data_IF_161940560914
#
_entry.id   IF_161940560914
#
_cell.length_a   1.000
_cell.length_b   1.000
_cell.length_c   1.000
_cell.angle_alpha   90.00
_cell.angle_beta   90.00
_cell.angle_gamma   90.00
#
_symmetry.space_group_name_H-M   'P 1'
#
loop_
_entity.id
_entity.type
_entity.pdbx_description
1 polymer ?
#
# COMPACT_ATOMS: atom_id res chain seq x y z
N UNK A 1 7.10 35.75 -20.21
CA UNK A 1 7.90 34.79 -20.49
C UNK A 1 7.21 33.60 -19.19
N UNK A 2 5.79 33.14 -20.15
CA UNK A 2 5.01 32.18 -18.87
C UNK A 2 5.47 30.64 -19.00
N UNK A 3 5.70 30.48 -20.80
CA UNK A 3 5.82 29.09 -21.07
C UNK A 3 7.07 28.60 -20.32
N UNK A 4 8.27 29.56 -20.25
CA UNK A 4 9.83 29.58 -19.57
C UNK A 4 9.33 28.70 -18.32
N UNK A 5 8.20 29.57 -17.12
CA UNK A 5 8.04 29.43 -16.08
C UNK A 5 7.86 27.97 -15.93
N UNK A 6 6.42 27.54 -17.04
CA UNK A 6 6.23 26.49 -16.47
C UNK A 6 6.78 25.19 -16.52
N UNK A 7 8.07 25.47 -18.27
CA UNK A 7 8.69 24.15 -18.45
C UNK A 7 10.24 24.67 -17.00
N UNK A 8 10.76 24.96 -17.09
CA UNK A 8 11.21 25.43 -15.37
C UNK A 8 10.62 24.58 -14.36
N UNK A 9 9.45 24.54 -13.98
CA UNK A 9 8.95 24.17 -12.72
C UNK A 9 8.99 22.72 -13.81
N UNK A 10 8.07 22.00 -14.50
CA UNK A 10 7.33 20.58 -14.99
C UNK A 10 8.94 20.26 -14.79
N UNK A 11 10.30 20.17 -15.61
CA UNK A 11 11.41 19.65 -15.96
C UNK A 11 12.26 19.60 -14.51
N UNK A 12 11.93 20.71 -13.12
CA UNK A 12 12.73 21.12 -12.06
C UNK A 12 11.86 20.27 -10.88
N UNK A 13 10.94 21.48 -10.51
CA UNK A 13 10.20 21.46 -8.86
C UNK A 13 8.81 20.12 -9.42
N UNK A 14 8.66 20.08 -10.23
CA UNK A 14 7.00 19.02 -10.71
C UNK A 14 8.07 17.27 -11.05
N UNK A 15 9.35 17.25 -11.10
CA UNK A 15 9.78 15.55 -10.41
C UNK A 15 9.47 15.16 -9.05
N UNK A 16 9.60 16.56 -8.16
CA UNK A 16 9.56 15.69 -6.74
C UNK A 16 8.16 16.02 -6.50
N UNK A 17 7.31 16.74 -7.18
CA UNK A 17 5.77 16.89 -6.77
C UNK A 17 4.94 15.38 -7.45
N UNK A 18 5.57 15.27 -8.73
CA UNK A 18 5.25 14.08 -8.89
C UNK A 18 5.64 12.29 -8.15
N UNK A 19 6.34 12.55 -7.63
CA UNK A 19 7.30 11.89 -6.87
C UNK A 19 6.24 11.45 -5.41
N UNK A 20 6.33 12.71 -5.14
CA UNK A 20 5.74 12.59 -3.63
C UNK A 20 4.20 12.59 -3.51
N UNK A 21 3.35 12.73 -4.61
CA UNK A 21 1.97 12.55 -4.80
C UNK A 21 1.90 11.09 -5.15
N UNK A 22 2.65 10.46 -6.16
CA UNK A 22 1.88 9.50 -6.95
C UNK A 22 2.69 7.91 -5.85
N UNK A 23 3.25 8.51 -5.38
CA UNK A 23 4.42 7.31 -4.15
C UNK A 23 4.12 7.70 -2.81
N UNK A 24 4.43 8.59 -2.11
CA UNK A 24 5.05 8.91 -0.88
C UNK A 24 2.91 9.07 -0.49
N UNK A 25 2.37 9.67 -0.93
CA UNK A 25 1.18 10.25 0.00
C UNK A 25 0.21 8.97 -0.38
N UNK A 26 0.64 7.96 -1.38
CA UNK A 26 -0.36 6.73 -1.88
C UNK A 26 -0.10 5.69 -0.74
N UNK A 27 1.26 5.64 -0.52
CA UNK A 27 1.91 4.58 0.14
C UNK A 27 1.63 4.93 1.71
N UNK A 28 1.45 6.50 2.11
CA UNK A 28 1.13 6.69 4.01
C UNK A 28 -0.32 6.47 3.28
N UNK A 29 -0.93 6.73 2.39
CA UNK A 29 -2.45 5.94 2.67
C UNK A 29 -2.67 4.48 2.63
N UNK A 30 -2.12 3.66 2.15
CA UNK A 30 -1.55 2.50 2.45
C UNK A 30 -1.37 2.01 3.47
N UNK A 31 -0.24 2.21 4.01
CA UNK A 31 -0.36 1.88 5.77
C UNK A 31 -1.15 2.84 6.81
N UNK A 32 -1.95 3.56 6.50
CA UNK A 32 -2.61 4.18 7.49
C UNK A 32 -4.33 2.95 7.30
N UNK A 33 -4.83 2.82 6.10
CA UNK A 33 -5.84 2.06 5.85
C UNK A 33 -5.61 0.58 5.96
N UNK A 34 -4.09 -0.03 6.05
CA UNK A 34 -4.49 -1.37 6.50
C UNK A 34 -3.43 -1.47 7.81
N UNK A 35 -2.99 -0.24 8.34
CA UNK A 35 -2.27 0.09 9.86
C UNK A 35 -1.30 -1.06 9.46
N UNK A 36 -0.41 -1.15 8.36
CA UNK A 36 1.00 -1.93 8.26
C UNK A 36 2.23 -2.37 9.19
N UNK A 37 2.11 -0.67 9.25
CA UNK A 37 3.31 -0.61 10.49
C UNK A 37 2.73 -1.22 11.94
N UNK A 38 1.55 -0.81 12.17
CA UNK A 38 1.24 -1.74 13.82
C UNK A 38 1.26 -3.04 13.35
N UNK A 39 0.64 -3.57 12.20
CA UNK A 39 0.06 -5.13 12.27
C UNK A 39 1.80 -5.74 12.31
N UNK A 40 2.61 -5.25 11.34
CA UNK A 40 3.75 -6.21 11.79
C UNK A 40 4.93 -6.09 13.04
N UNK A 41 4.51 -4.28 13.73
CA UNK A 41 5.10 -4.53 15.27
C UNK A 41 3.92 -5.66 16.35
N UNK A 42 3.20 -5.66 15.61
CA UNK A 42 1.71 -6.43 16.87
C UNK A 42 2.15 -8.02 15.94
N UNK A 43 2.59 -8.30 15.31
CA UNK A 43 2.99 -9.51 14.55
C UNK A 43 3.38 -10.57 15.67
N UNK A 44 4.46 -10.22 16.37
CA UNK A 44 5.11 -11.06 17.53
C UNK A 44 4.62 -10.91 18.88
N UNK A 45 4.18 -9.59 19.00
CA UNK A 45 3.27 -9.42 20.38
C UNK A 45 2.35 -10.12 21.35
N UNK A 46 2.72 -11.02 22.15
CA UNK A 46 1.72 -11.80 23.02
C UNK A 46 0.25 -10.97 23.33
N UNK A 47 -0.32 -12.23 22.75
CA UNK A 47 -1.86 -11.81 22.51
C UNK A 47 -2.17 -12.12 24.20
N UNK A 48 -2.28 -11.30 24.68
CA UNK A 48 -2.77 -10.86 25.79
C UNK A 48 -4.63 -10.63 26.32
N UNK A 49 -5.04 -10.83 24.91
CA UNK A 49 -7.02 -9.88 25.21
C UNK A 49 -7.59 -10.96 25.13
N UNK A 50 -7.64 -11.77 23.75
CA UNK A 50 -8.31 -13.09 23.25
C UNK A 50 -8.28 -14.24 24.03
N UNK A 51 -7.83 -14.10 25.45
CA UNK A 51 -8.00 -15.16 26.57
C UNK A 51 -9.48 -15.73 27.19
N UNK A 52 -10.08 -16.36 26.90
CA UNK A 52 -11.12 -17.39 27.40
C UNK A 52 -11.10 -17.49 28.60
N UNK A 53 -10.69 -16.42 30.11
CA UNK A 53 -10.37 -17.26 31.49
C UNK A 53 -11.55 -18.27 32.16
N UNK A 54 -11.29 -19.58 32.36
CA UNK A 54 -12.08 -20.02 33.23
C UNK A 54 -11.79 -20.28 35.05
N UNK A 55 -12.14 -19.61 35.58
CA UNK A 55 -12.04 -19.60 36.83
C UNK A 55 -12.01 -20.67 37.77
N UNK A 56 -13.44 -21.30 37.69
CA UNK A 56 -13.53 -22.57 38.29
C UNK A 56 -14.94 -23.24 37.49
N UNK A 57 -14.14 -24.65 37.11
CA UNK A 57 -14.88 -25.62 36.43
C UNK A 57 -14.50 -26.90 36.36
N UNK A 58 -14.85 -28.12 35.95
CA UNK A 58 -14.14 -29.38 35.18
C UNK A 58 -13.40 -29.32 34.53
N UNK A 59 -12.54 -30.74 34.74
CA UNK A 59 -11.00 -30.15 33.14
C UNK A 59 -12.11 -30.45 32.25
N UNK A 60 -12.57 -30.67 31.89
CA UNK A 60 -13.79 -30.43 30.64
C UNK A 60 -13.61 -29.14 30.31
N UNK A 61 -13.78 -28.12 30.75
CA UNK A 61 -14.34 -26.87 30.61
C UNK A 61 -13.03 -26.16 30.02
N UNK A 62 -12.16 -26.27 30.77
CA UNK A 62 -10.61 -26.05 30.47
C UNK A 62 -9.90 -26.50 29.09
N UNK A 63 -10.04 -27.90 28.80
CA UNK A 63 -9.59 -28.25 27.83
C UNK A 63 -10.51 -27.49 26.67
N UNK A 64 -12.30 -27.23 26.27
CA UNK A 64 -12.56 -26.70 25.86
C UNK A 64 -11.81 -25.53 25.53
N UNK A 65 -11.88 -24.57 26.76
CA UNK A 65 -11.69 -23.02 26.41
C UNK A 65 -10.07 -22.97 26.10
N UNK A 66 -9.21 -23.79 26.07
CA UNK A 66 -7.72 -24.27 25.71
C UNK A 66 -7.70 -24.00 24.22
N UNK A 67 -8.79 -25.34 23.51
CA UNK A 67 -8.58 -25.50 22.68
C UNK A 67 -9.40 -24.10 21.84
N UNK A 68 -10.35 -23.29 22.10
CA UNK A 68 -10.97 -22.22 21.58
C UNK A 68 -10.03 -21.49 21.73
N UNK A 69 -9.16 -21.01 22.51
CA UNK A 69 -7.68 -20.03 22.72
C UNK A 69 -7.37 -20.19 21.39
N UNK A 70 -6.39 -21.76 21.49
CA UNK A 70 -5.65 -22.17 20.20
C UNK A 70 -6.11 -21.79 19.01
N UNK A 71 -7.61 -22.21 18.75
CA UNK A 71 -8.15 -21.80 17.16
C UNK A 71 -8.62 -20.79 16.59
N UNK A 72 -8.66 -19.92 18.14
CA UNK A 72 -8.74 -18.07 18.00
C UNK A 72 -7.53 -17.32 18.07
N UNK A 73 -6.18 -17.77 18.45
CA UNK A 73 -5.26 -17.67 18.00
C UNK A 73 -4.59 -17.85 16.66
N UNK A 74 -4.88 -18.93 16.20
CA UNK A 74 -4.35 -19.56 14.83
C UNK A 74 -5.64 -18.47 13.45
N UNK A 75 -6.52 -18.47 13.49
CA UNK A 75 -7.58 -17.58 12.93
C UNK A 75 -6.72 -16.23 12.77
N UNK A 76 -6.52 -15.69 13.85
CA UNK A 76 -6.30 -14.25 14.17
C UNK A 76 -4.78 -14.02 13.64
N UNK A 77 -3.86 -15.10 13.40
CA UNK A 77 -2.68 -14.95 13.10
C UNK A 77 -2.64 -15.08 11.38
N UNK A 78 -3.68 -16.17 11.34
CA UNK A 78 -3.83 -15.92 9.10
C UNK A 78 -4.24 -15.01 8.75
N UNK A 79 -5.28 -14.17 9.35
CA UNK A 79 -5.45 -13.12 8.94
C UNK A 79 -4.83 -11.47 8.64
N UNK A 80 -4.07 -12.01 10.27
CA UNK A 80 -2.60 -10.44 10.14
C UNK A 80 -2.18 -10.77 8.91
N UNK A 81 -1.33 -12.08 8.79
CA UNK A 81 -0.51 -12.71 7.78
C UNK A 81 -0.96 -12.42 6.50
N UNK A 82 -1.97 -12.52 5.97
CA UNK A 82 -2.88 -12.03 5.02
C UNK A 82 -3.20 -10.63 4.86
N UNK A 83 -3.16 -9.82 5.87
CA UNK A 83 -3.70 -7.75 5.91
C UNK A 83 -2.13 -8.08 5.72
N UNK A 84 -0.63 -8.57 6.30
CA UNK A 84 0.05 -7.39 5.83
C UNK A 84 0.76 -7.98 5.25
N UNK A 85 0.86 -9.17 4.12
CA UNK A 85 1.20 -9.40 2.67
C UNK A 85 0.44 -8.39 1.53
N UNK A 86 -1.10 -8.42 1.58
CA UNK A 86 -1.76 -7.63 0.68
C UNK A 86 -1.29 -6.36 0.80
N UNK A 87 -0.96 -5.51 2.31
CA UNK A 87 -0.46 -4.48 2.39
C UNK A 87 0.61 -4.08 1.42
N UNK A 88 2.09 -5.05 1.92
CA UNK A 88 3.15 -5.30 1.59
C UNK A 88 2.59 -5.39 -0.12
N UNK A 89 2.29 -5.76 -0.32
CA UNK A 89 2.05 -5.95 -1.90
C UNK A 89 1.76 -4.60 -2.47
N UNK A 90 0.51 -4.02 -2.15
CA UNK A 90 0.20 -2.76 -2.68
C UNK A 90 1.20 -1.90 -2.35
N UNK A 91 1.85 -2.01 -1.90
CA UNK A 91 3.14 -0.88 -1.16
C UNK A 91 3.87 -1.34 -2.45
N UNK A 92 4.52 -2.37 -2.97
CA UNK A 92 5.40 -2.82 -3.95
C UNK A 92 4.61 -2.05 -5.50
N UNK A 93 3.22 -2.19 -5.67
CA UNK A 93 2.90 -1.63 -6.66
C UNK A 93 2.60 0.08 -6.65
N UNK A 94 2.63 0.45 -5.62
CA UNK A 94 2.32 2.06 -5.48
C UNK A 94 3.76 2.46 -6.29
N UNK A 95 5.40 1.76 -5.62
CA UNK A 95 6.10 2.12 -5.97
C UNK A 95 6.65 1.67 -7.42
N UNK A 96 5.79 1.39 -8.00
CA UNK A 96 6.39 0.76 -9.40
C UNK A 96 5.62 1.77 -10.19
N UNK A 97 4.01 1.85 -10.06
CA UNK A 97 3.33 2.64 -10.49
C UNK A 97 4.11 4.41 -10.50
N UNK A 98 4.14 4.83 -9.56
CA UNK A 98 5.06 5.87 -8.83
C UNK A 98 6.52 5.99 -10.02
N UNK A 99 7.00 5.05 -9.82
CA UNK A 99 8.23 4.81 -10.72
C UNK A 99 7.92 4.74 -12.20
N UNK A 100 7.03 4.40 -13.09
CA UNK A 100 6.53 4.20 -14.50
C UNK A 100 5.82 5.79 -14.75
N UNK A 101 5.42 6.88 -13.52
CA UNK A 101 4.81 7.97 -13.32
C UNK A 101 5.69 8.88 -13.38
N UNK A 102 6.99 8.72 -12.74
CA UNK A 102 8.12 9.38 -12.71
C UNK A 102 8.72 9.55 -14.10
N UNK A 103 8.68 8.62 -14.75
CA UNK A 103 9.47 8.57 -16.85
C UNK A 103 8.90 8.53 -17.26
N UNK A 104 7.24 9.04 -17.12
CA UNK A 104 6.07 9.77 -17.85
C UNK A 104 5.98 11.10 -17.80
N UNK A 105 6.26 11.79 -16.80
CA UNK A 105 6.29 13.32 -16.44
C UNK A 105 6.49 14.12 -17.26
N UNK A 106 8.31 13.56 -17.79
CA UNK A 106 8.57 14.67 -18.62
C UNK A 106 8.63 14.57 -20.04
N UNK A 107 7.52 13.55 -20.51
CA UNK A 107 6.96 13.20 -21.95
C UNK A 107 5.66 14.01 -21.92
N UNK A 108 4.70 14.18 -20.70
CA UNK A 108 3.57 14.93 -20.75
C UNK A 108 3.27 16.44 -21.38
N UNK A 109 4.06 17.34 -21.08
CA UNK A 109 4.30 18.43 -22.02
C UNK A 109 4.33 18.19 -23.42
N UNK A 110 5.36 17.03 -23.87
CA UNK A 110 4.97 16.93 -25.64
C UNK A 110 3.84 16.11 -25.71
N UNK A 111 2.94 15.71 -24.99
CA UNK A 111 2.04 15.10 -25.53
C UNK A 111 1.17 15.59 -26.76
N UNK A 112 0.79 17.15 -26.91
CA UNK A 112 0.38 17.43 -28.05
C UNK A 112 1.07 16.95 -29.24
N UNK A 113 2.33 16.94 -29.18
CA UNK A 113 3.27 16.79 -30.53
C UNK A 113 3.43 15.01 -30.75
N UNK A 114 3.10 14.21 -29.75
CA UNK A 114 3.53 13.24 -29.31
C UNK A 114 1.80 12.47 -29.90
N UNK A 115 1.29 13.26 -29.84
CA UNK A 115 -0.65 12.70 -30.46
C UNK A 115 -0.50 12.96 -32.45
N UNK A 116 -0.03 14.30 -32.42
CA UNK A 116 -0.09 14.46 -33.92
C UNK A 116 1.10 13.31 -34.42
N UNK A 117 2.07 12.96 -34.15
CA UNK A 117 2.90 12.32 -34.88
C UNK A 117 2.49 10.92 -34.28
N UNK A 118 1.67 10.77 -33.71
CA UNK A 118 1.10 8.99 -34.02
C UNK A 118 -0.21 9.13 -34.87
N UNK A 119 -0.79 10.40 -34.69
CA UNK A 119 -1.56 10.14 -35.73
C UNK A 119 -1.46 9.98 -37.39
N UNK A 120 -0.19 10.97 -37.85
CA UNK A 120 0.56 10.40 -39.10
C UNK A 120 0.95 9.52 -38.94
N UNK A 121 1.44 8.76 -37.96
CA UNK A 121 1.94 6.98 -38.70
C UNK A 121 0.98 6.10 -38.67
N UNK A 122 -0.34 6.66 -38.28
CA UNK A 122 -1.51 5.68 -38.64
C UNK A 122 -1.86 4.36 -37.64
N UNK A 123 -1.28 4.85 -36.48
CA UNK A 123 -1.91 4.43 -35.09
C UNK A 123 -3.34 5.32 -34.59
N UNK A 124 -4.22 4.82 -35.15
CA UNK A 124 -5.69 4.98 -35.02
C UNK A 124 -6.20 4.24 -34.44
N UNK A 125 -6.33 4.45 -33.27
CA UNK A 125 -7.86 3.78 -32.59
C UNK A 125 -9.15 3.96 -33.28
#
# INVERSE_FOLDING_TARGET
MVIMLVLRWWYGQGWRWVWRRATIERVQWLNEAFSISALVKTWFAPFKQTYRKVNKGSIDLHVQAFIDNLVSRFIGTILRTIIIFVGLFGIVLTLLFGLISLLAWPLIPLSPILAIALFMVGVGV
#
